data_IF_521622648872
#
_entry.id   IF_521622648872
#
_cell.length_a   1.000
_cell.length_b   1.000
_cell.length_c   1.000
_cell.angle_alpha   90.00
_cell.angle_beta   90.00
_cell.angle_gamma   90.00
#
_symmetry.space_group_name_H-M   'P 1'
#
loop_
_entity.id
_entity.type
_entity.pdbx_description
1 polymer ?
#
# COMPACT_ATOMS: atom_id res chain seq x y z
N UNK A 1 -20.19 -14.35 12.69
CA UNK A 1 -20.50 -15.23 12.25
C UNK A 1 -22.23 -16.02 12.48
N UNK A 2 -22.91 -15.52 11.54
CA UNK A 2 -24.35 -15.55 11.85
C UNK A 2 -24.65 -17.16 10.91
N UNK A 3 -25.39 -18.00 11.71
CA UNK A 3 -25.92 -19.06 11.14
C UNK A 3 -25.96 -19.29 9.57
N UNK A 4 -26.52 -18.22 9.20
CA UNK A 4 -26.53 -17.67 7.72
C UNK A 4 -25.51 -17.59 6.83
N UNK A 5 -24.95 -16.60 7.38
CA UNK A 5 -22.78 -16.87 6.43
C UNK A 5 -22.14 -18.24 6.66
N UNK A 6 -22.68 -19.55 7.52
CA UNK A 6 -22.16 -20.41 7.61
C UNK A 6 -22.98 -21.25 6.67
N UNK A 7 -24.12 -21.55 6.66
CA UNK A 7 -24.88 -22.46 5.71
C UNK A 7 -24.91 -21.80 4.55
N UNK A 8 -24.99 -20.22 3.85
CA UNK A 8 -24.79 -19.95 2.85
C UNK A 8 -23.22 -20.52 1.96
N UNK A 9 -21.90 -20.39 3.17
CA UNK A 9 -20.60 -20.59 2.30
C UNK A 9 -20.75 -22.20 2.47
N UNK A 10 -20.76 -22.81 3.21
CA UNK A 10 -21.00 -24.22 3.23
C UNK A 10 -21.76 -24.87 1.89
N UNK A 11 -22.72 -24.39 1.58
CA UNK A 11 -23.68 -24.50 0.63
C UNK A 11 -22.84 -24.07 -1.09
N UNK A 12 -22.51 -23.23 -1.09
CA UNK A 12 -21.96 -22.18 -2.09
C UNK A 12 -20.27 -22.79 -2.35
N UNK A 13 -19.65 -23.24 -1.18
CA UNK A 13 -18.13 -24.31 -1.53
C UNK A 13 -18.54 -25.57 -2.14
N UNK A 14 -19.46 -26.62 -1.91
CA UNK A 14 -19.82 -27.91 -1.97
C UNK A 14 -20.19 -27.92 -3.31
N UNK A 15 -21.39 -26.79 -3.68
CA UNK A 15 -21.90 -26.51 -4.99
C UNK A 15 -21.06 -26.46 -6.07
N UNK A 16 -19.66 -25.41 -5.56
CA UNK A 16 -18.61 -25.02 -6.65
C UNK A 16 -17.62 -26.70 -6.91
N UNK A 17 -17.57 -27.04 -5.25
CA UNK A 17 -17.05 -28.46 -5.64
C UNK A 17 -17.19 -29.33 -7.07
N UNK A 18 -18.80 -29.75 -6.29
CA UNK A 18 -19.71 -30.93 -7.55
C UNK A 18 -19.67 -30.14 -8.95
N UNK A 19 -19.67 -29.01 -8.89
CA UNK A 19 -19.56 -28.06 -10.13
C UNK A 19 -18.41 -28.35 -10.79
N UNK A 20 -17.02 -28.11 -10.06
CA UNK A 20 -15.64 -27.92 -10.97
C UNK A 20 -15.37 -29.38 -11.17
N UNK A 21 -15.81 -30.60 -10.98
CA UNK A 21 -15.49 -31.92 -11.21
C UNK A 21 -17.01 -32.10 -12.64
N UNK A 22 -17.83 -31.69 -12.52
CA UNK A 22 -18.99 -31.61 -13.83
C UNK A 22 -18.28 -31.34 -15.31
N UNK A 23 -18.90 -32.03 -16.31
CA UNK A 23 -18.72 -31.90 -17.73
C UNK A 23 -18.87 -30.31 -17.85
N UNK A 24 -20.25 -29.69 -17.59
CA UNK A 24 -20.37 -28.60 -17.30
C UNK A 24 -19.52 -27.12 -16.97
N UNK A 25 -18.38 -27.26 -15.86
CA UNK A 25 -17.82 -26.96 -15.12
C UNK A 25 -17.30 -25.68 -17.12
N UNK A 26 -16.74 -26.36 -18.13
CA UNK A 26 -16.14 -25.47 -18.88
C UNK A 26 -17.10 -24.47 -19.83
N UNK A 27 -18.07 -25.19 -19.97
CA UNK A 27 -19.41 -24.56 -20.65
C UNK A 27 -20.08 -23.34 -19.70
N UNK A 28 -20.08 -23.75 -18.03
CA UNK A 28 -20.36 -22.37 -17.31
C UNK A 28 -19.40 -21.15 -17.30
N UNK A 29 -18.03 -21.72 -17.82
CA UNK A 29 -17.12 -20.66 -17.44
C UNK A 29 -16.53 -20.17 -19.06
N UNK A 30 -17.37 -20.24 -20.11
CA UNK A 30 -16.89 -19.97 -21.11
C UNK A 30 -18.33 -19.35 -21.57
N UNK A 31 -19.35 -19.22 -20.60
CA UNK A 31 -20.85 -18.07 -20.63
C UNK A 31 -20.10 -16.85 -20.75
N UNK A 32 -20.65 -15.91 -21.25
CA UNK A 32 -20.33 -14.56 -21.27
C UNK A 32 -21.09 -13.82 -20.12
N UNK A 33 -22.05 -14.48 -19.58
CA UNK A 33 -22.70 -13.82 -18.59
C UNK A 33 -21.95 -13.96 -17.05
N UNK A 34 -21.51 -15.42 -17.08
CA UNK A 34 -20.75 -15.67 -15.84
C UNK A 34 -19.45 -15.39 -16.34
N UNK A 35 -18.76 -14.79 -16.93
CA UNK A 35 -17.42 -13.54 -17.18
C UNK A 35 -18.01 -12.47 -16.96
N UNK A 36 -19.03 -11.86 -17.50
CA UNK A 36 -19.73 -10.37 -17.10
C UNK A 36 -20.03 -10.84 -15.16
N UNK A 37 -20.78 -11.49 -15.26
CA UNK A 37 -20.84 -11.82 -13.63
C UNK A 37 -19.81 -11.40 -12.80
N UNK A 38 -18.78 -12.57 -13.06
CA UNK A 38 -17.51 -12.56 -12.20
C UNK A 38 -16.66 -11.08 -12.19
N UNK A 39 -16.23 -10.68 -13.68
CA UNK A 39 -16.37 -8.92 -13.58
C UNK A 39 -16.95 -7.77 -12.90
N UNK A 40 -18.02 -8.40 -12.50
CA UNK A 40 -19.07 -7.33 -11.78
C UNK A 40 -19.14 -7.89 -10.19
N UNK A 41 -18.75 -9.45 -10.18
CA UNK A 41 -18.42 -9.19 -8.37
C UNK A 41 -17.05 -9.00 -8.33
N UNK A 42 -16.10 -8.98 -9.33
CA UNK A 42 -14.65 -9.06 -8.77
C UNK A 42 -14.50 -7.39 -8.77
N UNK A 43 -15.25 -6.36 -9.44
CA UNK A 43 -15.50 -4.68 -9.49
C UNK A 43 -16.18 -4.92 -8.00
N UNK A 44 -17.34 -5.53 -7.78
CA UNK A 44 -17.94 -5.28 -6.56
C UNK A 44 -17.43 -5.80 -5.11
N UNK A 45 -16.29 -6.85 -5.48
CA UNK A 45 -15.67 -7.18 -4.23
C UNK A 45 -14.41 -6.28 -3.63
N UNK A 46 -13.77 -5.08 -4.35
CA UNK A 46 -13.83 -4.10 -4.23
C UNK A 46 -14.66 -3.03 -3.26
N UNK A 47 -16.04 -3.41 -3.11
CA UNK A 47 -16.73 -2.78 -2.66
C UNK A 47 -17.38 -3.32 -1.58
N UNK A 48 -17.65 -4.42 -1.51
CA UNK A 48 -17.80 -5.38 -0.21
C UNK A 48 -16.24 -6.21 0.40
N UNK A 49 -15.82 -5.23 0.52
CA UNK A 49 -15.03 -6.07 1.44
C UNK A 49 -15.30 -6.89 2.10
N UNK A 50 -15.44 -8.59 2.39
CA UNK A 50 -15.58 -9.24 3.22
C UNK A 50 -14.80 -8.74 4.64
N UNK A 51 -15.70 -8.57 5.59
CA UNK A 51 -15.23 -8.24 7.03
C UNK A 51 -14.26 -9.73 8.01
N UNK A 52 -14.41 -10.62 6.43
CA UNK A 52 -13.88 -11.86 6.81
C UNK A 52 -12.88 -12.80 6.19
N UNK A 53 -12.42 -12.28 5.16
CA UNK A 53 -10.92 -12.38 4.39
C UNK A 53 -9.46 -11.73 4.67
N UNK A 54 -9.52 -10.32 5.51
CA UNK A 54 -8.46 -9.95 6.40
C UNK A 54 -8.41 -10.02 7.58
N UNK A 55 -8.62 -10.35 8.58
CA UNK A 55 -8.64 -9.79 10.14
C UNK A 55 -7.26 -9.97 10.67
N UNK A 56 -6.04 -9.53 9.90
CA UNK A 56 -4.81 -9.84 10.46
C UNK A 56 -3.69 -8.41 10.14
N UNK A 57 -4.50 -7.38 9.29
CA UNK A 57 -3.80 -6.48 8.94
C UNK A 57 -4.62 -4.88 8.47
N UNK A 58 -5.33 -4.83 9.31
CA UNK A 58 -5.78 -3.26 9.59
C UNK A 58 -4.89 -2.41 9.78
N UNK A 59 -5.01 -1.15 8.97
CA UNK A 59 -4.00 -0.13 9.92
C UNK A 59 -4.54 0.42 10.20
N UNK A 60 -4.70 1.20 11.78
CA UNK A 60 -5.35 2.31 12.28
C UNK A 60 -4.83 3.36 12.27
N UNK A 61 -5.13 4.66 12.38
CA UNK A 61 -4.67 5.82 12.18
C UNK A 61 -3.45 6.27 13.05
N UNK A 62 -3.71 6.03 14.27
CA UNK A 62 -2.38 5.87 15.28
C UNK A 62 -1.46 5.03 15.48
N UNK A 63 -1.53 3.97 14.46
CA UNK A 63 -0.45 2.69 14.16
C UNK A 63 0.56 3.06 12.71
N UNK A 64 -0.06 4.56 12.80
CA UNK A 64 0.33 4.69 11.07
C UNK A 64 1.80 4.90 11.01
N UNK A 65 2.49 5.79 12.39
CA UNK A 65 3.86 6.41 12.96
C UNK A 65 4.53 5.42 13.00
N UNK A 66 4.65 4.49 13.63
CA UNK A 66 5.02 3.16 14.48
C UNK A 66 5.10 2.45 12.84
N UNK A 67 4.34 1.98 11.91
CA UNK A 67 4.64 1.14 10.79
C UNK A 67 4.97 1.63 9.94
N UNK A 68 5.32 3.01 9.67
CA UNK A 68 6.11 4.05 9.01
C UNK A 68 7.31 3.56 8.06
N UNK A 69 7.67 2.60 9.21
CA UNK A 69 9.63 2.18 9.18
C UNK A 69 9.53 1.05 8.33
N UNK A 70 8.06 0.28 7.41
CA UNK A 70 7.77 -0.46 7.24
C UNK A 70 7.27 -0.01 5.53
N UNK A 71 7.23 0.95 5.35
CA UNK A 71 6.60 1.41 4.04
C UNK A 71 8.08 1.63 2.91
N UNK A 72 7.21 1.29 2.04
CA UNK A 72 7.99 1.42 0.65
C UNK A 72 8.78 3.05 0.95
N UNK A 73 10.42 3.28 0.37
CA UNK A 73 10.60 4.67 0.23
C UNK A 73 9.95 5.98 -0.03
N UNK A 74 9.29 5.80 -0.86
CA UNK A 74 8.24 7.02 -1.80
C UNK A 74 7.23 7.05 -0.75
N UNK A 75 6.66 6.42 -0.05
CA UNK A 75 5.42 6.57 0.74
C UNK A 75 5.95 6.71 2.11
N UNK A 76 7.21 6.54 2.55
CA UNK A 76 7.83 6.66 4.33
C UNK A 76 8.67 8.52 3.74
N UNK A 77 9.10 8.75 2.38
CA UNK A 77 9.49 9.61 2.10
C UNK A 77 7.77 10.75 2.76
N UNK A 78 6.78 10.50 2.01
CA UNK A 78 5.39 11.63 2.23
C UNK A 78 5.57 11.38 3.44
N UNK A 79 5.15 10.38 4.30
CA UNK A 79 4.49 10.60 5.64
C UNK A 79 5.98 11.57 6.16
N UNK A 80 7.20 10.98 6.01
CA UNK A 80 7.93 12.09 6.71
C UNK A 80 7.67 13.69 6.78
N UNK A 81 7.71 14.45 5.30
CA UNK A 81 7.25 15.37 5.24
C UNK A 81 5.48 15.72 5.74
N UNK A 82 4.69 14.65 5.65
CA UNK A 82 3.11 14.82 5.93
C UNK A 82 3.99 15.72 7.55
N UNK A 83 4.44 14.49 8.09
CA UNK A 83 4.08 14.73 10.04
C UNK A 83 5.62 16.01 10.25
N UNK A 84 6.24 16.69 9.17
CA UNK A 84 7.02 17.77 9.12
C UNK A 84 6.47 19.21 9.16
N UNK A 85 5.38 19.11 7.68
CA UNK A 85 4.97 20.13 7.47
C UNK A 85 3.39 20.40 7.42
N UNK A 86 2.48 19.33 8.11
CA UNK A 86 1.12 18.91 8.25
C UNK A 86 0.62 19.42 7.19
N UNK A 87 1.31 19.20 5.90
CA UNK A 87 0.54 19.24 4.27
C UNK A 87 1.75 18.74 3.41
N UNK A 88 0.46 18.13 2.33
CA UNK A 88 0.96 17.21 1.50
C UNK A 88 0.41 18.08 0.03
N UNK A 89 0.98 18.20 -1.03
CA UNK A 89 0.38 18.73 -2.50
C UNK A 89 -0.60 18.23 -2.79
N UNK A 90 -1.52 18.16 -3.70
CA UNK A 90 -2.62 17.86 -4.17
C UNK A 90 -2.18 15.96 -4.67
N UNK A 91 -1.37 16.30 -5.38
CA UNK A 91 -0.95 14.82 -5.80
C UNK A 91 -0.33 14.27 -5.11
N UNK A 92 0.12 14.12 -4.03
CA UNK A 92 1.11 13.77 -3.18
C UNK A 92 -0.05 13.22 -2.46
N UNK A 93 -0.79 13.77 -1.64
CA UNK A 93 -2.16 13.73 -1.05
C UNK A 93 -2.63 12.61 -1.49
N UNK A 94 -3.47 12.35 -2.46
CA UNK A 94 -4.13 11.64 -2.84
C UNK A 94 -3.45 10.04 -2.94
N UNK A 95 -2.28 9.91 -3.37
CA UNK A 95 -1.21 9.34 -3.82
C UNK A 95 -1.45 8.63 -2.34
N UNK A 96 -1.06 8.93 -1.45
CA UNK A 96 -1.03 8.78 -0.29
C UNK A 96 -1.77 8.20 0.70
N UNK A 97 -3.08 8.96 0.27
CA UNK A 97 -4.45 8.45 0.72
C UNK A 97 -4.88 7.10 0.38
N UNK A 98 -4.45 7.32 -1.14
CA UNK A 98 -4.87 5.36 -1.64
C UNK A 98 -4.05 4.59 -1.06
N UNK A 99 -2.36 4.70 -0.74
CA UNK A 99 -1.91 3.59 -0.42
C UNK A 99 -2.20 3.34 0.74
N UNK A 100 -2.67 4.33 2.32
CA UNK A 100 -3.43 3.84 3.41
C UNK A 100 -4.62 3.26 2.88
N UNK A 101 -5.36 3.97 1.97
CA UNK A 101 -6.71 2.67 1.90
C UNK A 101 -6.50 1.24 1.45
N UNK A 102 -5.15 1.42 0.62
CA UNK A 102 -4.86 -0.01 -0.24
C UNK A 102 -3.92 -1.10 0.86
N UNK A 103 -3.05 -0.50 2.08
CA UNK A 103 -2.86 -1.01 2.93
C UNK A 103 -3.94 -1.73 3.80
N UNK A 104 -5.22 -1.19 3.95
CA UNK A 104 -6.10 -1.95 4.92
C UNK A 104 -6.79 -0.59 5.70
N UNK A 105 -6.10 0.11 5.51
CA UNK A 105 -6.81 1.85 6.69
C UNK A 105 -8.39 1.83 6.61
N UNK A 106 -9.36 1.80 7.15
CA UNK A 106 -10.96 2.15 7.01
C UNK A 106 -11.10 3.68 6.69
N UNK A 107 -12.57 3.89 5.87
CA UNK A 107 -12.75 5.27 5.69
C UNK A 107 -12.82 6.02 6.80
N UNK A 108 -12.87 5.25 7.67
CA UNK A 108 -13.36 5.97 9.76
C UNK A 108 -11.95 6.41 9.97
N UNK A 109 -11.12 5.66 9.68
CA UNK A 109 -9.78 5.55 10.01
C UNK A 109 -8.79 6.76 9.63
N UNK A 110 -9.13 6.58 7.95
CA UNK A 110 -8.29 7.54 6.81
C UNK A 110 -8.92 9.17 7.40
N UNK A 111 -10.62 9.21 7.77
CA UNK A 111 -11.16 11.07 8.28
C UNK A 111 -10.47 11.20 9.14
N UNK A 112 -10.60 10.38 10.35
CA UNK A 112 -9.48 10.45 11.38
C UNK A 112 -8.09 10.63 11.36
N UNK A 113 -7.25 10.08 10.63
CA UNK A 113 -5.75 10.35 10.26
C UNK A 113 -5.89 11.49 9.64
N UNK A 114 -6.24 11.81 8.66
CA UNK A 114 -6.08 13.41 8.23
C UNK A 114 -7.18 14.50 8.75
N UNK A 115 -7.70 14.53 9.66
CA UNK A 115 -8.07 15.44 10.55
C UNK A 115 -7.29 15.52 11.17
N UNK A 116 -6.47 15.08 12.15
CA UNK A 116 -5.67 15.11 13.25
C UNK A 116 -4.82 15.76 12.54
N UNK A 117 -3.92 15.40 11.08
CA UNK A 117 -2.88 16.54 10.67
C UNK A 117 -3.33 17.53 9.78
N UNK A 118 -4.50 17.70 9.20
CA UNK A 118 -4.73 18.80 8.87
C UNK A 118 -5.42 20.21 9.65
N UNK A 119 -5.51 19.53 11.09
CA UNK A 119 -5.73 20.63 11.81
C UNK A 119 -5.22 20.77 12.63
N UNK A 120 -3.93 20.70 12.19
CA UNK A 120 -2.20 21.26 12.53
C UNK A 120 -1.97 22.71 12.27
N UNK A 121 -1.42 23.27 12.57
CA UNK A 121 -0.74 24.59 11.80
C UNK A 121 0.39 24.15 10.50
N UNK A 122 -0.16 25.02 9.12
CA UNK A 122 1.46 24.44 8.35
C UNK A 122 2.55 25.03 9.04
N UNK A 123 3.76 24.64 9.48
CA UNK A 123 4.86 24.83 9.36
C UNK A 123 5.66 25.77 8.62
N UNK A 124 5.34 25.71 7.36
CA UNK A 124 6.50 26.10 6.38
C UNK A 124 5.57 27.40 5.08
N UNK A 125 3.86 27.47 5.50
CA UNK A 125 3.55 28.32 4.70
C UNK A 125 2.52 28.90 6.06
N UNK A 126 2.77 30.21 6.60
CA UNK A 126 2.38 31.13 7.31
C UNK A 126 1.15 31.75 6.16
N UNK A 127 1.11 31.47 5.11
CA UNK A 127 -0.03 31.86 4.09
C UNK A 127 -1.07 30.69 4.01
N UNK A 128 -1.00 29.39 4.12
CA UNK A 128 -1.75 28.47 3.80
C UNK A 128 -3.17 28.38 5.02
N UNK A 129 -4.22 28.74 4.23
CA UNK A 129 -5.16 29.36 4.74
C UNK A 129 -6.33 27.39 5.05
N UNK A 130 -5.65 26.44 4.64
CA UNK A 130 -5.95 25.39 4.42
C UNK A 130 -6.27 25.04 6.24
N UNK A 131 -7.60 24.72 6.44
CA UNK A 131 -8.14 23.96 7.88
C UNK A 131 -8.87 23.17 7.46
N UNK A 132 -8.25 21.75 8.39
CA UNK A 132 -9.66 20.64 8.32
C UNK A 132 -10.72 21.52 9.03
N UNK A 133 -10.99 22.64 10.06
CA UNK A 133 -12.27 22.95 10.73
C UNK A 133 -13.04 24.17 9.87
N UNK A 134 -12.23 24.70 8.45
CA UNK A 134 -12.69 25.49 7.38
C UNK A 134 -13.20 24.69 6.73
N UNK A 135 -12.42 23.68 5.96
CA UNK A 135 -12.81 22.61 4.89
C UNK A 135 -13.26 21.58 5.23
N UNK A 136 -13.83 21.29 6.18
CA UNK A 136 -14.20 19.86 6.40
C UNK A 136 -15.07 18.92 5.88
N UNK A 137 -15.69 19.94 5.02
CA UNK A 137 -16.78 18.95 3.95
C UNK A 137 -16.09 18.45 2.79
N UNK A 138 -15.22 19.18 2.08
CA UNK A 138 -14.22 19.14 1.38
C UNK A 138 -13.14 17.88 1.19
N UNK A 139 -12.70 18.31 2.77
CA UNK A 139 -11.81 16.78 2.76
C UNK A 139 -12.60 15.63 3.08
N UNK A 140 -13.70 15.26 3.85
CA UNK A 140 -14.91 14.71 3.99
C UNK A 140 -14.59 14.17 2.82
N UNK A 141 -15.76 14.75 1.60
CA UNK A 141 -16.09 14.37 0.38
C UNK A 141 -14.90 14.00 -0.21
N UNK A 142 -13.59 14.32 -0.69
CA UNK A 142 -12.60 13.85 -0.77
C UNK A 142 -12.10 12.46 -0.39
N UNK A 143 -11.73 12.17 0.75
CA UNK A 143 -11.51 10.73 1.17
C UNK A 143 -12.61 10.21 1.02
N UNK A 144 -13.85 9.85 1.21
CA UNK A 144 -15.10 9.33 0.77
C UNK A 144 -15.16 8.97 -0.81
N UNK A 145 -14.82 9.71 -1.80
CA UNK A 145 -14.89 9.60 -3.10
C UNK A 145 -13.37 8.67 -3.20
N UNK A 146 -12.30 8.58 -2.71
CA UNK A 146 -10.92 7.89 -2.97
C UNK A 146 -11.51 6.69 -2.33
N UNK A 147 -12.52 6.44 -1.37
CA UNK A 147 -12.67 5.35 -1.18
C UNK A 147 -13.91 5.02 -2.06
N UNK A 148 -14.17 5.52 -2.86
CA UNK A 148 -15.78 5.03 -4.13
C UNK A 148 -17.13 5.39 -3.65
N UNK A 149 -17.06 5.78 -1.94
CA UNK A 149 -18.26 6.69 -1.23
C UNK A 149 -19.12 7.33 -1.83
N UNK A 150 -18.25 7.95 -2.95
CA UNK A 150 -18.79 9.78 -3.49
C UNK A 150 -19.01 9.52 -5.19
N UNK A 151 -19.49 10.27 -5.60
CA UNK A 151 -19.94 10.51 -6.98
C UNK A 151 -19.78 9.52 -7.95
N UNK A 152 -19.32 9.15 -8.95
CA UNK A 152 -19.28 8.06 -9.87
C UNK A 152 -18.77 7.07 -9.50
N UNK A 153 -18.36 6.82 -8.03
CA UNK A 153 -17.71 5.59 -7.09
C UNK A 153 -16.52 4.83 -8.08
N UNK A 154 -15.93 5.41 -8.64
CA UNK A 154 -14.25 4.92 -9.08
C UNK A 154 -13.43 4.26 -8.16
N UNK A 155 -13.22 3.07 -8.70
CA UNK A 155 -12.83 2.21 -8.00
C UNK A 155 -10.81 2.62 -8.08
N UNK A 156 -10.45 3.64 -6.93
CA UNK A 156 -9.39 4.26 -7.56
C UNK A 156 -8.39 3.33 -6.95
N UNK A 157 -6.97 2.85 -7.11
CA UNK A 157 -6.19 2.36 -6.57
C UNK A 157 -4.70 3.54 -6.72
N UNK A 158 -3.98 2.71 -6.08
CA UNK A 158 -2.39 3.30 -5.26
C UNK A 158 -1.85 3.39 -6.87
N UNK A 159 -0.47 4.34 -7.20
CA UNK A 159 -0.18 4.09 -8.58
C UNK A 159 0.85 3.09 -8.33
N UNK A 160 0.87 2.63 -9.29
CA UNK A 160 1.94 1.13 -9.84
C UNK A 160 3.26 2.34 -10.06
N UNK A 161 4.56 1.25 -9.27
CA UNK A 161 5.86 2.39 -9.02
C UNK A 161 6.22 2.79 -10.76
N UNK A 162 6.28 1.90 -11.77
CA UNK A 162 6.23 2.86 -12.35
C UNK A 162 5.34 4.20 -13.28
N UNK A 163 4.17 4.51 -12.98
CA UNK A 163 3.69 5.61 -12.90
C UNK A 163 4.11 6.55 -11.90
N UNK A 164 4.85 6.29 -10.54
CA UNK A 164 5.36 6.92 -9.60
C UNK A 164 6.95 7.42 -10.13
N UNK A 165 7.51 6.34 -11.15
CA UNK A 165 8.72 6.81 -11.81
C UNK A 165 8.12 7.82 -12.81
N UNK A 166 7.56 7.68 -13.90
CA UNK A 166 7.06 8.58 -14.89
C UNK A 166 6.86 9.82 -14.75
N UNK A 167 6.52 10.27 -13.33
CA UNK A 167 6.27 11.52 -12.89
C UNK A 167 7.38 12.54 -12.94
N UNK A 168 6.94 13.70 -14.05
CA UNK A 168 7.50 14.80 -14.29
C UNK A 168 7.27 15.88 -12.61
N UNK A 169 8.34 15.63 -11.28
CA UNK A 169 8.25 15.96 -9.97
C UNK A 169 9.01 17.73 -10.45
N UNK A 170 8.04 18.66 -10.16
CA UNK A 170 8.49 20.08 -9.86
C UNK A 170 9.51 19.94 -8.57
N UNK A 171 10.30 21.28 -8.46
CA UNK A 171 11.47 21.32 -7.36
C UNK A 171 10.63 21.15 -5.96
N UNK A 172 9.59 21.28 -6.21
CA UNK A 172 8.42 21.66 -4.82
C UNK A 172 7.48 19.91 -4.59
N UNK A 173 7.72 19.14 -5.33
CA UNK A 173 6.81 17.98 -5.42
C UNK A 173 7.56 17.18 -4.07
N UNK A 174 6.41 16.92 -3.47
CA UNK A 174 6.34 16.25 -1.80
C UNK A 174 6.50 14.21 -2.04
N UNK A 175 6.45 14.06 -3.41
CA UNK A 175 6.23 12.57 -3.80
C UNK A 175 7.47 12.57 -5.00
N UNK A 176 7.51 11.18 -5.32
CA UNK A 176 8.34 10.62 -6.19
C UNK A 176 8.90 9.36 -5.55
N UNK A 177 9.84 8.45 -7.02
CA UNK A 177 10.45 7.06 -6.80
C UNK A 177 11.81 8.26 -6.09
N UNK A 178 12.25 7.30 -4.98
CA UNK A 178 13.62 7.65 -4.18
C UNK A 178 14.72 7.30 -4.76
N UNK A 179 14.67 5.87 -5.47
CA UNK A 179 15.77 5.12 -6.57
C UNK A 179 15.83 6.03 -8.01
N UNK A 180 14.97 6.66 -8.46
CA UNK A 180 14.58 7.22 -9.52
C UNK A 180 15.16 8.68 -9.27
N UNK A 181 14.55 9.39 -8.39
CA UNK A 181 14.37 11.19 -8.61
C UNK A 181 15.12 11.65 -7.63
N UNK A 182 15.69 11.13 -6.65
CA UNK A 182 16.44 11.46 -5.47
C UNK A 182 18.06 11.68 -5.51
N UNK A 183 18.71 12.68 -5.03
CA UNK A 183 19.83 12.77 -4.80
C UNK A 183 20.34 11.44 -3.40
N UNK A 184 21.57 11.02 -3.36
CA UNK A 184 22.28 9.61 -2.76
C UNK A 184 21.50 10.52 -1.03
N UNK A 185 22.13 12.04 -0.79
CA UNK A 185 21.52 12.15 0.81
C UNK A 185 20.09 12.05 0.96
N UNK A 186 19.10 12.45 0.15
CA UNK A 186 17.91 12.63 0.20
C UNK A 186 17.21 11.14 -0.27
N UNK A 187 18.07 9.93 -0.65
CA UNK A 187 17.65 8.52 -0.77
C UNK A 187 18.24 7.69 0.40
N UNK A 188 19.03 8.12 1.14
CA UNK A 188 19.37 7.42 2.27
C UNK A 188 18.66 7.84 3.72
N UNK A 189 17.86 8.95 3.33
CA UNK A 189 17.16 9.79 4.45
C UNK A 189 15.35 8.90 4.34
N UNK A 190 15.57 7.76 3.01
CA UNK A 190 13.75 7.19 3.13
C UNK A 190 14.47 6.16 3.33
N UNK A 191 15.77 5.46 3.50
CA UNK A 191 15.93 3.92 3.75
C UNK A 191 15.74 3.46 5.28
N UNK A 192 15.50 2.23 5.86
CA UNK A 192 15.96 1.98 7.16
C UNK A 192 17.76 2.12 7.99
N UNK A 193 17.16 2.67 9.16
CA UNK A 193 18.27 2.95 9.80
C UNK A 193 19.46 1.73 9.75
N UNK A 194 19.42 0.71 9.85
CA UNK A 194 20.26 -0.83 9.64
C UNK A 194 21.02 -0.67 8.17
N UNK A 195 20.03 -0.90 7.44
CA UNK A 195 20.35 -1.12 6.17
C UNK A 195 21.20 0.03 5.60
N UNK A 196 21.17 1.20 6.05
CA UNK A 196 21.69 2.79 5.42
C UNK A 196 23.10 2.22 6.08
N UNK A 197 23.22 1.74 7.56
CA UNK A 197 24.26 2.09 7.71
C UNK A 197 25.55 0.99 7.62
N UNK A 198 24.80 0.13 7.00
CA UNK A 198 25.52 -1.31 6.24
C UNK A 198 26.23 -0.59 4.44
N UNK A 199 27.28 -0.70 4.78
CA UNK A 199 27.79 -0.07 3.29
C UNK A 199 28.07 -0.91 2.02
N UNK A 200 27.77 -1.83 2.49
CA UNK A 200 27.53 -3.33 1.49
C UNK A 200 26.08 -3.33 0.51
N UNK A 201 25.13 -3.25 1.69
CA UNK A 201 23.85 -2.95 1.67
C UNK A 201 23.49 -1.78 0.65
N UNK A 202 24.00 -1.05 0.74
CA UNK A 202 24.26 0.12 -0.23
C UNK A 202 25.00 0.39 -1.57
N UNK A 203 25.94 -0.50 -1.78
CA UNK A 203 26.64 -0.85 -2.95
C UNK A 203 25.25 -1.40 -3.91
N UNK A 204 25.17 -2.85 -2.96
CA UNK A 204 24.38 -4.11 -3.93
C UNK A 204 22.57 -2.91 -4.40
N UNK A 205 22.31 -1.99 -3.68
CA UNK A 205 21.13 -1.27 -4.12
C UNK A 205 21.49 -0.39 -5.28
N UNK A 206 22.80 0.42 -5.38
CA UNK A 206 22.94 1.33 -6.38
C UNK A 206 23.55 0.39 -7.54
N UNK A 207 24.08 -0.99 -7.25
CA UNK A 207 24.42 -1.57 -8.10
C UNK A 207 22.99 -2.05 -9.24
N UNK A 208 21.90 -2.60 -8.40
CA UNK A 208 20.48 -3.21 -8.82
C UNK A 208 20.10 -1.86 -9.35
N UNK A 209 19.98 -0.49 -9.27
CA UNK A 209 19.38 0.31 -9.83
C UNK A 209 20.45 0.61 -11.00
N UNK A 210 21.70 0.63 -11.23
CA UNK A 210 22.16 0.79 -12.40
C UNK A 210 21.89 -0.18 -13.51
N UNK A 211 21.98 -1.45 -12.86
CA UNK A 211 22.19 -2.65 -13.74
C UNK A 211 20.56 -2.79 -14.50
N UNK A 212 19.58 -2.69 -13.61
CA UNK A 212 18.08 -3.71 -13.80
C UNK A 212 16.73 -2.08 -13.84
N UNK A 213 17.43 -0.81 -13.07
CA UNK A 213 16.59 0.07 -12.81
C UNK A 213 15.90 0.84 -11.37
N UNK A 214 15.36 1.66 -11.13
CA UNK A 214 14.99 1.51 -9.59
C UNK A 214 13.71 1.06 -9.21
N UNK A 215 13.29 0.22 -10.28
CA UNK A 215 12.39 -0.90 -9.60
C UNK A 215 13.48 -1.97 -8.82
N UNK A 216 13.67 -2.43 -9.60
CA UNK A 216 15.00 -3.48 -8.91
C UNK A 216 15.99 -3.37 -7.73
N UNK A 217 16.14 -2.28 -7.74
CA UNK A 217 16.37 -1.61 -6.52
C UNK A 217 15.77 -1.72 -5.19
N UNK A 218 14.57 -0.85 -5.58
CA UNK A 218 12.98 -1.22 -4.50
C UNK A 218 13.01 -2.66 -4.38
N UNK A 219 13.09 -3.51 -5.04
CA UNK A 219 12.82 -4.87 -4.84
C UNK A 219 13.65 -5.45 -4.12
N UNK A 220 15.04 -4.95 -4.25
CA UNK A 220 16.30 -5.38 -3.43
C UNK A 220 15.82 -4.49 -1.96
N UNK A 221 15.73 -3.89 -1.55
CA UNK A 221 15.62 -3.11 -0.92
C UNK A 221 13.97 -3.41 0.62
N UNK A 222 13.63 -4.14 -0.56
CA UNK A 222 12.23 -5.14 0.06
C UNK A 222 12.48 -6.13 0.81
N UNK A 223 13.43 -7.26 -0.31
CA UNK A 223 13.97 -8.08 0.44
C UNK A 223 15.06 -7.73 1.77
N UNK A 224 15.87 -6.98 1.73
CA UNK A 224 16.79 -6.33 2.84
C UNK A 224 16.00 -6.27 4.06
N UNK A 225 14.83 -5.52 4.27
CA UNK A 225 14.08 -4.72 5.12
C UNK A 225 12.94 -5.91 5.80
N UNK A 226 12.49 -7.07 4.61
CA UNK A 226 11.47 -8.45 5.50
C UNK A 226 12.52 -8.84 6.20
N UNK A 227 13.93 -9.02 5.47
CA UNK A 227 14.69 -9.99 6.16
C UNK A 227 15.38 -9.55 7.98
N UNK A 228 15.33 -8.44 7.54
CA UNK A 228 15.17 -7.68 9.15
C UNK A 228 14.40 -7.82 10.00
N UNK A 229 13.46 -7.75 9.63
CA UNK A 229 11.78 -8.16 10.29
C UNK A 229 11.44 -9.03 10.45
N UNK A 230 11.96 -9.85 9.93
CA UNK A 230 12.29 -11.62 10.33
C UNK A 230 12.97 -11.93 11.40
N UNK A 231 14.66 -11.37 11.03
CA UNK A 231 15.43 -11.47 12.20
C UNK A 231 14.93 -10.85 13.52
N UNK A 232 13.98 -9.99 13.67
CA UNK A 232 13.92 -9.50 14.93
C UNK A 232 12.59 -10.41 15.58
N UNK A 233 12.27 -10.91 15.06
CA UNK A 233 11.21 -12.28 15.13
C UNK A 233 11.47 -13.36 15.94
N UNK A 234 13.28 -14.00 14.91
CA UNK A 234 13.48 -15.51 15.87
C UNK A 234 14.62 -15.18 16.73
N UNK A 235 14.62 -15.34 17.74
CA UNK A 235 15.98 -15.18 19.22
C UNK A 235 16.70 -16.99 19.07
N UNK A 236 17.74 -16.98 17.43
CA UNK A 236 18.17 -17.91 17.66
C UNK A 236 18.75 -19.63 17.31
N UNK A 237 19.53 -19.73 16.51
CA UNK A 237 20.60 -19.98 16.41
C UNK A 237 20.83 -20.32 14.43
N UNK A 238 22.20 -20.23 14.20
CA UNK A 238 22.16 -20.71 12.50
C UNK A 238 21.80 -22.00 12.24
N UNK A 239 21.31 -21.69 10.91
CA UNK A 239 21.47 -22.27 9.73
C UNK A 239 20.29 -22.45 8.47
N UNK A 240 20.75 -21.97 7.60
CA UNK A 240 20.19 -22.15 6.59
C UNK A 240 18.68 -21.45 5.84
N UNK A 241 18.96 -20.10 5.12
CA UNK A 241 18.02 -19.79 4.26
C UNK A 241 18.57 -19.97 3.41
N UNK A 242 18.00 -21.14 2.57
CA UNK A 242 17.87 -21.27 0.80
C UNK A 242 16.80 -19.96 0.21
N UNK A 243 18.25 -19.30 -0.44
CA UNK A 243 17.24 -18.33 -1.40
C UNK A 243 15.89 -19.13 -2.38
N UNK A 244 14.98 -19.57 -1.45
CA UNK A 244 13.73 -19.78 -2.60
C UNK A 244 12.21 -19.41 -1.95
N UNK A 245 11.55 -18.48 -2.57
CA UNK A 245 10.87 -18.45 -3.45
C UNK A 245 10.31 -17.34 -4.07
N UNK A 246 10.51 -17.56 -5.41
CA UNK A 246 10.38 -16.39 -6.35
C UNK A 246 9.02 -15.69 -6.41
N UNK A 247 9.14 -14.38 -5.42
CA UNK A 247 8.08 -14.23 -4.95
C UNK A 247 7.76 -12.83 -7.19
N UNK A 248 6.74 -12.79 -7.26
CA UNK A 248 6.57 -12.30 -8.55
C UNK A 248 6.33 -11.07 -8.16
N UNK A 249 7.42 -10.20 -8.39
CA UNK A 249 7.32 -8.97 -7.79
C UNK A 249 7.85 -8.39 -9.10
N UNK A 250 7.18 -8.49 -10.15
CA UNK A 250 7.31 -8.32 -11.85
C UNK A 250 6.13 -7.24 -12.00
N UNK A 251 5.27 -7.10 -10.70
CA UNK A 251 4.38 -6.03 -10.60
C UNK A 251 4.42 -5.38 -9.35
N UNK A 252 5.79 -4.92 -9.02
CA UNK A 252 6.02 -3.98 -7.23
C UNK A 252 5.18 -2.92 -7.16
N UNK A 253 4.43 -2.57 -6.16
CA UNK A 253 3.30 -2.30 -6.13
C UNK A 253 3.70 -1.75 -4.83
N UNK A 254 3.04 -0.10 -4.22
CA UNK A 254 3.73 0.31 -3.06
C UNK A 254 3.10 -0.40 -1.92
N UNK A 255 1.46 -0.52 -2.22
CA UNK A 255 0.63 -1.65 -1.13
C UNK A 255 1.21 -2.79 -0.65
N UNK A 256 1.83 -3.47 -2.12
CA UNK A 256 2.27 -4.98 -1.98
C UNK A 256 3.71 -5.23 -1.51
N UNK A 257 4.39 -4.01 -1.72
CA UNK A 257 5.69 -3.99 -0.95
C UNK A 257 5.24 -3.99 0.64
N UNK A 258 4.37 -3.49 1.33
CA UNK A 258 4.09 -2.93 2.50
C UNK A 258 3.52 -4.09 3.20
N UNK A 259 2.29 -4.95 2.67
CA UNK A 259 1.53 -6.22 2.70
C UNK A 259 2.60 -7.32 2.87
N UNK A 260 3.85 -7.67 2.05
CA UNK A 260 4.75 -8.41 2.27
C UNK A 260 5.80 -8.62 3.41
N UNK A 261 6.28 -7.10 3.85
CA UNK A 261 7.14 -7.03 5.03
C UNK A 261 6.01 -7.30 5.92
N UNK A 262 4.75 -6.89 6.54
CA UNK A 262 3.96 -7.20 7.19
C UNK A 262 3.41 -8.70 7.89
N UNK A 263 3.58 -9.18 6.53
CA UNK A 263 3.73 -10.50 6.74
C UNK A 263 4.57 -11.36 7.48
N UNK A 264 5.77 -11.21 7.26
CA UNK A 264 6.71 -11.38 7.87
C UNK A 264 7.01 -11.00 9.69
N UNK A 265 5.87 -10.27 10.07
CA UNK A 265 6.15 -9.57 11.56
C UNK A 265 4.84 -10.10 12.18
N UNK A 266 4.16 -11.04 11.69
CA UNK A 266 2.86 -11.55 12.21
C UNK A 266 2.93 -12.50 12.70
#
# INVERSE_FOLDING_TARGET
MSLLTHILSTVISLTYQQLSHSRSYQIIWDDDRIKLLYQIVKQQSGFYSSEEACSTMTLLAKDVDGRSIFFPPCMKNMHKILRQRHRLSHLSRFYYSLFLKDVGMPVTESLNFWSQEYSQTNTNCASCSHSWQRDNRKYVYSIRHIYGLEGSRRVYQSPRCKQVQDMSLSPSADGGCPFADFDEEKLLNCLHQEIKSEKQSIVLLKEAKNEKGPAEACRLYCQMLHNLANKSSISAPENIVTVQEDIDLTALHPSKFYKYICEATS
#
